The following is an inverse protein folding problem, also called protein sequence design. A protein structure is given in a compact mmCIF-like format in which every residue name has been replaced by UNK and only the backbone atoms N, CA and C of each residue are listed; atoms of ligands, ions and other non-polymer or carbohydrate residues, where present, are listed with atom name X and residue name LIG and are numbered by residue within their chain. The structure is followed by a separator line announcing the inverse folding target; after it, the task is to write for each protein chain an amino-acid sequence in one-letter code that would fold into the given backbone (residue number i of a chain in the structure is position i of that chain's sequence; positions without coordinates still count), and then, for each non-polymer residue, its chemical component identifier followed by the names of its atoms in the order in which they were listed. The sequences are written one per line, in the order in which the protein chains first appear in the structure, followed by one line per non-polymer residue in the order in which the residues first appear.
data_IF_962427520907
#
_entry.id   IF_962427520907
#
_cell.length_a   1.000
_cell.length_b   1.000
_cell.length_c   1.000
_cell.angle_alpha   90.00
_cell.angle_beta   90.00
_cell.angle_gamma   90.00
#
_symmetry.space_group_name_H-M   'P 1'
#
loop_
_entity.id
_entity.type
_entity.pdbx_description
1 polymer ?
#
# COMPACT_ATOMS: atom_id res chain seq x y z
N UNK A 1 5.09 3.85 9.76
CA UNK A 1 4.23 2.63 8.98
C UNK A 1 3.92 1.67 10.62
N UNK A 2 4.56 1.63 11.70
CA UNK A 2 4.80 0.61 12.63
C UNK A 2 2.79 0.87 12.68
N UNK A 3 1.55 1.66 12.48
CA UNK A 3 0.57 1.47 13.13
C UNK A 3 -0.16 0.54 11.93
N UNK A 4 -0.11 0.38 10.74
CA UNK A 4 -0.10 -0.44 9.78
C UNK A 4 -0.07 -1.71 9.30
N UNK A 5 1.35 -1.99 10.64
CA UNK A 5 1.54 -3.21 10.47
C UNK A 5 0.68 -3.65 11.88
N UNK A 6 0.43 -3.26 12.35
CA UNK A 6 -0.33 -3.61 13.74
C UNK A 6 -2.24 -3.91 13.41
N UNK A 7 -2.46 -3.16 12.38
CA UNK A 7 -3.77 -3.55 11.98
C UNK A 7 -3.73 -4.91 10.98
N UNK A 8 -2.80 -5.47 10.22
CA UNK A 8 -2.42 -6.51 9.40
C UNK A 8 -2.21 -7.38 10.42
N UNK A 9 -1.62 -7.16 11.06
CA UNK A 9 -1.60 -8.43 12.42
C UNK A 9 -2.71 -8.77 12.68
N UNK A 10 -3.60 -8.01 13.34
CA UNK A 10 -5.28 -8.01 13.89
C UNK A 10 -5.86 -8.30 12.79
N UNK A 11 -5.71 -8.54 11.46
CA UNK A 11 -6.80 -9.21 10.50
C UNK A 11 -5.86 -10.47 9.68
N UNK A 12 -5.42 -11.14 10.27
CA UNK A 12 -4.58 -12.54 10.09
C UNK A 12 -4.07 -11.93 8.72
N UNK A 13 -3.30 -10.99 8.54
CA UNK A 13 -2.20 -10.91 7.36
C UNK A 13 -1.29 -10.18 7.94
N UNK A 14 -0.61 -10.71 8.25
CA UNK A 14 0.75 -10.44 9.00
C UNK A 14 2.01 -9.37 7.73
N UNK A 15 1.99 -8.41 7.94
CA UNK A 15 2.90 -8.00 7.58
C UNK A 15 4.19 -8.38 7.57
N UNK A 16 4.96 -8.43 6.33
CA UNK A 16 6.35 -8.66 6.27
C UNK A 16 7.04 -6.98 6.06
N UNK A 17 6.84 -6.18 5.35
CA UNK A 17 7.33 -4.65 5.37
C UNK A 17 6.17 -3.98 5.60
N UNK A 18 6.05 -2.70 5.46
CA UNK A 18 5.13 -1.51 5.38
C UNK A 18 6.01 -0.56 5.50
N UNK A 19 6.21 0.09 3.77
CA UNK A 19 7.20 1.47 3.54
C UNK A 19 6.38 2.18 2.55
N UNK A 20 6.94 3.21 2.02
CA UNK A 20 6.24 4.33 1.25
C UNK A 20 6.49 6.14 1.44
N UNK A 21 6.36 6.49 0.86
CA UNK A 21 6.60 8.09 0.94
C UNK A 21 5.36 8.71 1.59
N UNK A 22 5.28 10.45 0.83
CA UNK A 22 4.08 10.90 1.73
C UNK A 22 2.72 10.82 1.01
N UNK A 23 2.65 10.69 -0.26
CA UNK A 23 1.64 10.36 -0.90
C UNK A 23 1.40 8.75 -0.95
N UNK A 24 2.05 8.14 -0.99
CA UNK A 24 1.67 6.74 -0.88
C UNK A 24 2.20 5.62 -0.16
N UNK A 25 1.87 4.20 0.21
CA UNK A 25 1.92 3.44 0.76
C UNK A 25 2.51 2.03 0.32
N UNK A 26 3.52 1.54 0.29
CA UNK A 26 3.42 -0.21 -0.01
C UNK A 26 3.17 -1.12 1.04
N UNK A 27 2.19 -2.10 1.16
CA UNK A 27 2.37 -3.29 2.18
C UNK A 27 3.16 -4.44 1.78
N UNK A 28 3.88 -5.05 1.98
CA UNK A 28 4.18 -6.52 1.77
C UNK A 28 3.69 -7.42 3.19
N UNK A 29 2.03 -8.74 2.91
CA UNK A 29 1.84 -8.90 3.66
C UNK A 29 1.54 -10.44 3.15
N UNK A 30 1.55 -11.30 4.29
CA UNK A 30 1.36 -13.25 3.98
C UNK A 30 -0.29 -12.72 4.32
N UNK A 31 -1.31 -14.00 3.59
CA UNK A 31 -2.55 -13.34 3.67
C UNK A 31 -3.60 -14.25 4.03
N UNK A 32 -4.29 -14.25 5.26
CA UNK A 32 -4.84 -15.32 5.99
C UNK A 32 -5.80 -16.46 4.82
N UNK A 33 -6.15 -17.60 4.75
CA UNK A 33 -7.33 -17.88 4.23
C UNK A 33 -8.82 -17.88 3.46
N UNK A 34 -9.07 -16.51 4.84
CA UNK A 34 -10.47 -16.86 4.94
C UNK A 34 -10.72 -15.01 4.70
N UNK A 35 -9.44 -14.37 4.38
CA UNK A 35 -9.70 -13.21 4.06
C UNK A 35 -9.68 -12.51 2.56
N UNK A 36 -10.59 -11.46 2.86
CA UNK A 36 -10.57 -10.88 1.25
C UNK A 36 -9.54 -9.29 0.81
N UNK A 37 -9.33 -9.81 -0.36
CA UNK A 37 -8.05 -8.54 -0.59
C UNK A 37 -8.98 -6.99 -0.73
N UNK A 38 -9.97 -6.95 -0.38
CA UNK A 38 -11.41 -5.76 -0.47
C UNK A 38 -11.61 -5.41 1.23
N UNK A 39 -11.57 -6.63 1.96
CA UNK A 39 -12.06 -6.34 3.32
C UNK A 39 -10.51 -5.95 4.46
N UNK A 40 -9.53 -6.35 3.67
CA UNK A 40 -8.14 -6.04 4.39
C UNK A 40 -7.53 -4.46 4.15
N UNK A 41 -8.08 -3.91 2.74
CA UNK A 41 -7.29 -2.55 2.17
C UNK A 41 -8.92 -2.04 2.75
N UNK A 42 -10.15 -1.94 3.09
CA UNK A 42 -10.99 -1.54 3.15
C UNK A 42 -10.72 -0.73 4.96
N UNK A 43 -10.15 -1.89 5.51
CA UNK A 43 -10.29 -2.02 7.18
C UNK A 43 -8.58 -1.31 7.20
N UNK A 44 -7.69 -1.35 6.43
CA UNK A 44 -6.08 -0.49 6.70
C UNK A 44 -6.25 0.76 6.91
N UNK A 45 -7.16 1.33 5.64
CA UNK A 45 -7.56 2.21 4.84
C UNK A 45 -8.52 3.26 5.91
N UNK A 46 -9.56 2.61 6.55
CA UNK A 46 -10.39 3.06 7.56
C UNK A 46 -9.93 3.52 8.81
N UNK A 47 -9.39 2.22 9.70
CA UNK A 47 -8.69 2.33 10.27
C UNK A 47 -7.49 3.08 10.84
N UNK A 48 -6.55 3.20 10.07
CA UNK A 48 -5.98 4.32 9.76
C UNK A 48 -5.89 5.89 9.67
N UNK A 49 -7.35 6.32 8.59
CA UNK A 49 -7.82 7.31 8.97
C UNK A 49 -8.33 7.52 10.03
N UNK A 50 -8.99 7.16 10.54
CA UNK A 50 -9.09 7.23 11.95
C UNK A 50 -7.92 7.59 13.10
N UNK A 51 -7.40 6.77 12.94
CA UNK A 51 -6.35 7.04 13.79
C UNK A 51 -4.99 8.33 13.48
N UNK A 52 -5.03 8.50 12.12
CA UNK A 52 -4.26 10.06 11.66
C UNK A 52 -5.16 10.99 11.99
N UNK A 53 -6.62 11.09 11.81
CA UNK A 53 -7.09 12.20 12.50
C UNK A 53 -7.39 12.26 13.81
N UNK A 54 -7.14 11.19 14.57
CA UNK A 54 -7.10 11.72 16.43
C UNK A 54 -6.23 11.94 16.44
N UNK A 55 -4.96 12.71 15.23
CA UNK A 55 -3.34 13.16 15.92
C UNK A 55 -3.82 14.63 15.77
N UNK A 56 -4.72 15.39 15.21
CA UNK A 56 -4.67 16.89 15.54
C UNK A 56 -5.44 17.11 13.97
N UNK A 57 -6.23 18.58 13.71
CA UNK A 57 -6.99 19.38 13.37
C UNK A 57 -5.97 19.12 11.94
N UNK A 58 -4.66 19.11 11.91
CA UNK A 58 -3.69 19.42 10.47
C UNK A 58 -3.89 18.39 9.64
N UNK A 59 -4.31 17.49 10.21
CA UNK A 59 -4.69 15.71 9.30
C UNK A 59 -6.15 15.62 9.37
N UNK A 60 -7.15 16.26 9.80
CA UNK A 60 -8.95 16.22 9.56
C UNK A 60 -9.14 15.80 7.96
N UNK A 61 -8.61 16.43 7.17
CA UNK A 61 -8.40 16.43 5.88
C UNK A 61 -8.19 15.39 5.41
N UNK A 62 -7.13 14.49 6.02
CA UNK A 62 -6.42 13.19 5.14
C UNK A 62 -7.16 12.38 4.80
N UNK A 63 -7.20 11.76 4.11
CA UNK A 63 -8.13 10.87 3.01
C UNK A 63 -7.45 9.72 2.45
N UNK A 64 -7.52 8.47 1.92
CA UNK A 64 -7.13 8.08 1.18
C UNK A 64 -7.68 8.07 -0.14
N UNK A 65 -7.12 7.48 -1.63
CA UNK A 65 -7.81 7.57 -2.34
C UNK A 65 -8.63 6.20 -2.50
N UNK A 66 -9.63 6.17 -3.60
CA UNK A 66 -10.65 5.05 -3.54
C UNK A 66 -10.20 3.91 -3.74
N UNK A 67 -9.12 4.07 -5.08
CA UNK A 67 -8.66 2.70 -5.40
C UNK A 67 -7.48 2.28 -4.98
N UNK A 68 -6.82 0.89 -5.13
CA UNK A 68 -5.85 0.27 -4.56
C UNK A 68 -4.88 -0.96 -5.80
N UNK A 69 -3.81 -0.84 -5.55
CA UNK A 69 -3.25 -1.85 -6.31
C UNK A 69 -2.73 -3.17 -5.55
N UNK A 70 -3.19 -4.46 -6.02
CA UNK A 70 -2.70 -5.54 -5.52
C UNK A 70 -2.27 -6.75 -6.17
N UNK A 71 -0.89 -7.12 -5.89
CA UNK A 71 -0.09 -7.75 -6.94
C UNK A 71 0.35 -9.00 -5.87
N UNK A 72 0.20 -10.48 -6.48
CA UNK A 72 0.79 -10.98 -5.93
C UNK A 72 2.30 -11.86 -6.43
N UNK A 73 3.04 -12.28 -5.47
CA UNK A 73 4.45 -12.36 -5.45
C UNK A 73 5.27 -13.53 -5.11
N UNK A 74 5.76 -14.19 -6.09
CA UNK A 74 6.66 -15.34 -5.95
C UNK A 74 7.43 -14.84 -4.22
N UNK A 75 7.60 -16.82 -3.05
CA UNK A 75 8.17 -16.41 -2.60
C UNK A 75 9.86 -15.96 -2.69
N UNK A 76 10.21 -16.29 -3.93
CA UNK A 76 11.76 -16.45 -4.41
C UNK A 76 11.79 -14.83 -4.75
N UNK A 77 10.82 -13.40 -4.17
CA UNK A 77 11.11 -12.52 -4.65
C UNK A 77 10.64 -11.36 -3.49
N UNK A 78 10.19 -12.58 -2.43
CA UNK A 78 10.23 -11.82 -1.18
C UNK A 78 11.08 -10.72 -0.61
N UNK A 79 12.53 -11.12 -0.69
CA UNK A 79 14.03 -10.23 0.05
C UNK A 79 13.89 -8.96 -1.07
N UNK A 80 13.84 -9.21 -2.10
CA UNK A 80 14.40 -8.29 -3.27
C UNK A 80 12.74 -7.25 -3.27
N UNK A 81 11.88 -7.61 -3.22
CA UNK A 81 10.68 -6.55 -2.81
C UNK A 81 10.80 -5.63 -1.17
N UNK A 82 11.84 -6.94 -0.65
CA UNK A 82 11.71 -6.04 0.81
C UNK A 82 12.78 -4.89 0.82
N UNK A 83 13.62 -5.21 0.23
CA UNK A 83 14.53 -4.03 -0.48
C UNK A 83 14.09 -2.80 -1.11
N UNK A 84 13.20 -3.09 -1.93
CA UNK A 84 12.61 -1.96 -3.00
C UNK A 84 11.48 -1.32 -2.24
N UNK A 85 10.66 -1.76 -1.73
CA UNK A 85 9.83 -0.84 -0.79
C UNK A 85 10.42 -0.19 0.79
N UNK A 86 11.97 -0.91 1.27
CA UNK A 86 12.83 -0.04 1.94
C UNK A 86 13.41 1.06 1.57
N UNK A 87 13.65 0.79 0.38
CA UNK A 87 14.13 1.96 -0.42
C UNK A 87 13.16 2.82 -1.58
N UNK A 88 12.05 2.94 -0.93
CA UNK A 88 11.15 3.46 -1.62
C UNK A 88 11.39 5.80 -1.35
N UNK A 89 12.09 5.85 -0.27
CA UNK A 89 12.20 6.90 -0.42
C UNK A 89 13.30 7.94 -1.37
N UNK A 90 14.31 6.79 -1.26
CA UNK A 90 15.45 7.43 -2.60
C UNK A 90 14.88 7.31 -4.20
N UNK A 91 13.92 5.95 -4.04
CA UNK A 91 13.68 6.56 -5.52
C UNK A 91 12.39 7.22 -5.65
N UNK A 92 11.83 7.76 -5.01
CA UNK A 92 11.18 8.74 -5.17
C UNK A 92 11.00 10.54 -4.95
N UNK A 93 12.59 9.88 -4.96
CA UNK A 93 13.06 11.56 -5.72
C UNK A 93 13.28 11.61 -6.93
N UNK A 94 13.56 10.68 -7.48
CA UNK A 94 13.57 10.49 -9.35
C UNK A 94 12.32 10.15 -9.97
N UNK A 95 11.29 9.45 -9.71
CA UNK A 95 9.95 9.00 -10.22
C UNK A 95 8.89 9.64 -9.10
N UNK A 96 7.66 9.60 -10.06
CA UNK A 96 6.30 9.59 -9.47
C UNK A 96 5.48 8.41 -9.04
N UNK A 97 4.78 8.74 -7.67
CA UNK A 97 3.69 7.59 -7.95
C UNK A 97 3.03 6.92 -8.87
N UNK A 98 2.55 7.80 -9.86
CA UNK A 98 1.75 7.47 -11.22
C UNK A 98 2.86 6.70 -12.13
N UNK A 99 4.21 7.12 -12.41
CA UNK A 99 4.92 6.39 -13.28
C UNK A 99 5.80 4.86 -12.65
N UNK A 100 5.70 4.58 -10.80
CA UNK A 100 5.34 3.56 -10.03
C UNK A 100 4.54 2.73 -10.54
N UNK A 101 3.17 3.32 -10.36
CA UNK A 101 2.11 2.64 -10.89
C UNK A 101 1.44 2.21 -11.81
N UNK A 102 1.46 2.80 -12.91
CA UNK A 102 2.12 2.30 -14.72
C UNK A 102 3.22 0.98 -15.04
N UNK A 103 4.46 1.49 -14.23
CA UNK A 103 5.34 -0.23 -14.61
C UNK A 103 4.93 -0.96 -13.53
N UNK A 104 4.32 -0.31 -12.29
CA UNK A 104 3.73 -2.30 -11.94
C UNK A 104 3.01 -2.77 -12.85
N UNK A 105 1.45 -1.97 -12.98
CA UNK A 105 0.67 -2.72 -14.19
C UNK A 105 1.29 -2.94 -15.17
N UNK A 106 2.28 -2.77 -15.91
CA UNK A 106 2.82 -3.04 -16.89
C UNK A 106 3.02 -4.32 -16.68
N UNK A 107 4.29 -4.65 -15.43
CA UNK A 107 4.79 -5.61 -14.96
C UNK A 107 4.07 -6.88 -14.80
N UNK A 108 2.63 -6.80 -14.54
CA UNK A 108 1.82 -7.27 -14.25
C UNK A 108 0.25 -7.51 -15.12
N UNK A 109 0.88 -6.70 -16.35
CA UNK A 109 -0.46 -7.42 -17.48
C UNK A 109 -1.17 -6.70 -17.10
N UNK A 110 -1.53 -5.71 -16.40
CA UNK A 110 -3.00 -5.01 -16.31
C UNK A 110 -2.94 -3.63 -17.02
N UNK A 111 -3.86 -3.65 -17.90
CA UNK A 111 -4.36 -2.62 -18.60
C UNK A 111 -5.14 -1.36 -17.85
N UNK A 112 -4.35 0.04 -17.63
CA UNK A 112 -4.71 0.65 -17.00
C UNK A 112 -5.76 1.63 -17.91
N UNK A 113 -6.99 2.22 -17.51
CA UNK A 113 -7.54 3.31 -18.04
C UNK A 113 -7.34 4.57 -17.09
N UNK A 114 -6.65 5.83 -17.41
CA UNK A 114 -5.47 6.81 -17.01
C UNK A 114 -6.82 7.97 -16.89
N UNK A 115 -7.66 7.46 -17.49
CA UNK A 115 -8.96 8.51 -16.87
C UNK A 115 -9.81 8.41 -15.76
N UNK A 116 -9.51 7.30 -15.26
CA UNK A 116 -10.58 6.69 -13.73
C UNK A 116 -9.40 6.09 -13.22
N UNK A 117 -7.97 6.27 -13.10
CA UNK A 117 -7.43 5.49 -11.95
C UNK A 117 -6.49 6.58 -10.54
N UNK A 118 -6.77 7.78 -11.18
CA UNK A 118 -5.84 8.54 -10.28
C UNK A 118 -6.91 9.69 -8.84
N UNK A 119 -7.75 8.92 -9.00
CA UNK A 119 -9.13 9.41 -7.44
C UNK A 119 -9.28 8.84 -6.92
#
# INVERSE_FOLDING_TARGET
HHYLGGICRNLDAPSLIVGGVEDHVHLLCRFGRTLTIADLIRDLKRDSSKWIKSKGTNVAAFDWQSGYGAFSVSPSHVDALKTYIANQEERHRHASYQDEFRRLCEKYGVTLDERYTWD
#
